data_IF_684000738900
#
_entry.id   IF_684000738900
#
_cell.length_a   1.000
_cell.length_b   1.000
_cell.length_c   1.000
_cell.angle_alpha   90.00
_cell.angle_beta   90.00
_cell.angle_gamma   90.00
#
_symmetry.space_group_name_H-M   'P 1'
#
loop_
_entity.id
_entity.type
_entity.pdbx_description
1 polymer ?
#
# COMPACT_ATOMS: atom_id res chain seq x y z
N UNK A 1 10.99 -40.45 7.38
CA UNK A 1 10.84 -39.57 6.09
C UNK A 1 10.06 -39.26 5.92
N UNK A 2 9.32 -37.82 7.26
CA UNK A 2 8.06 -37.09 7.56
C UNK A 2 8.14 -35.68 8.05
N UNK A 3 9.45 -35.04 8.00
CA UNK A 3 9.22 -33.69 9.12
C UNK A 3 8.81 -32.80 7.87
N UNK A 4 9.19 -32.70 6.42
CA UNK A 4 9.10 -31.57 5.40
C UNK A 4 7.53 -31.98 5.20
N UNK A 5 6.80 -32.70 4.89
CA UNK A 5 5.43 -32.45 4.94
C UNK A 5 4.25 -32.02 6.19
N UNK A 6 5.17 -31.92 7.44
CA UNK A 6 4.35 -31.06 8.67
C UNK A 6 5.14 -29.85 8.15
N UNK A 7 5.96 -29.44 8.01
CA UNK A 7 6.17 -28.03 7.94
C UNK A 7 5.44 -27.47 6.92
N UNK A 8 5.20 -27.66 6.28
CA UNK A 8 4.60 -27.70 4.71
C UNK A 8 2.75 -27.54 5.46
N UNK A 9 2.30 -28.34 5.69
CA UNK A 9 0.84 -28.25 6.41
C UNK A 9 0.74 -26.55 7.14
N UNK A 10 1.77 -26.96 8.42
CA UNK A 10 2.01 -25.48 9.23
C UNK A 10 1.97 -24.04 8.30
N UNK A 11 2.88 -24.35 7.28
CA UNK A 11 3.05 -22.94 6.20
C UNK A 11 1.46 -23.06 5.45
N UNK A 12 1.15 -23.81 5.09
CA UNK A 12 -0.23 -23.92 4.11
C UNK A 12 -1.57 -23.04 5.03
N UNK A 13 -1.54 -23.86 6.11
CA UNK A 13 -2.27 -23.34 7.67
C UNK A 13 -2.06 -21.49 8.15
N UNK A 14 -0.80 -21.10 8.18
CA UNK A 14 -0.78 -19.95 8.48
C UNK A 14 -1.04 -19.13 7.87
N UNK A 15 -0.42 -19.36 6.28
CA UNK A 15 -0.90 -18.50 5.25
C UNK A 15 -2.50 -17.97 5.29
N UNK A 16 -3.44 -19.25 5.23
CA UNK A 16 -4.77 -19.28 5.31
C UNK A 16 -5.31 -18.22 7.10
N UNK A 17 -4.52 -18.89 7.71
CA UNK A 17 -5.00 -17.92 9.01
C UNK A 17 -4.95 -16.62 8.57
N UNK A 18 -3.54 -15.75 8.19
CA UNK A 18 -3.51 -14.91 7.98
C UNK A 18 -4.17 -14.12 6.77
N UNK A 19 -4.24 -14.98 5.64
CA UNK A 19 -5.32 -14.22 4.69
C UNK A 19 -6.37 -14.65 4.82
N UNK A 20 -7.21 -15.34 5.50
CA UNK A 20 -8.78 -15.97 6.16
C UNK A 20 -9.24 -16.71 4.59
N UNK A 21 -8.24 -17.47 3.45
CA UNK A 21 -8.26 -17.91 2.48
C UNK A 21 -8.22 -19.77 2.65
N UNK A 22 -9.44 -20.14 2.55
CA UNK A 22 -9.49 -22.05 2.57
C UNK A 22 -8.90 -21.83 1.76
N UNK A 23 -7.62 -22.24 0.63
CA UNK A 23 -7.23 -22.85 0.02
C UNK A 23 -7.78 -24.62 -0.31
N UNK A 24 -7.37 -25.20 1.19
CA UNK A 24 -7.97 -26.46 0.57
C UNK A 24 -9.44 -26.65 0.23
N UNK A 25 -10.33 -26.23 1.21
CA UNK A 25 -11.71 -25.79 0.37
C UNK A 25 -12.75 -25.58 -0.67
N UNK A 26 -11.16 -24.38 -1.70
CA UNK A 26 -11.66 -24.28 -2.81
C UNK A 26 -11.22 -24.99 -3.69
N UNK A 27 -9.77 -25.68 -3.31
CA UNK A 27 -9.03 -26.57 -4.40
C UNK A 27 -10.57 -27.85 -4.19
N UNK A 28 -10.43 -28.48 -3.31
CA UNK A 28 -11.44 -29.66 -2.77
C UNK A 28 -12.92 -29.35 -3.77
N UNK A 29 -13.53 -27.91 -3.53
CA UNK A 29 -14.62 -27.65 -4.38
C UNK A 29 -14.38 -28.05 -6.00
N UNK A 30 -13.65 -27.40 -6.19
CA UNK A 30 -13.15 -27.31 -7.86
C UNK A 30 -12.35 -28.14 -8.69
N UNK A 31 -12.00 -29.14 -7.75
CA UNK A 31 -10.89 -30.29 -8.25
C UNK A 31 -11.86 -32.34 -7.73
N UNK A 32 -12.74 -31.85 -7.16
CA UNK A 32 -12.90 -33.39 -6.53
C UNK A 32 -13.46 -34.24 -7.87
N UNK A 33 -12.58 -34.08 -8.77
CA UNK A 33 -12.94 -35.28 -9.67
C UNK A 33 -11.35 -35.75 -10.33
N UNK A 34 -10.33 -34.88 -10.06
CA UNK A 34 -9.10 -34.84 -10.63
C UNK A 34 -7.82 -34.65 -10.29
N UNK A 35 -8.17 -34.76 -8.13
CA UNK A 35 -6.54 -35.07 -7.62
C UNK A 35 -6.39 -36.35 -7.31
N UNK A 36 -4.64 -36.52 -7.57
CA UNK A 36 -3.63 -37.09 -7.08
C UNK A 36 -3.43 -36.63 -5.59
N UNK A 37 -2.90 -37.27 -4.86
CA UNK A 37 -3.00 -36.29 -3.66
C UNK A 37 -1.75 -35.56 -3.72
N UNK A 38 -0.60 -36.47 -4.21
CA UNK A 38 0.55 -35.76 -3.78
C UNK A 38 0.96 -34.35 -4.84
N UNK A 39 0.03 -34.34 -6.00
CA UNK A 39 0.14 -33.07 -6.93
C UNK A 39 -0.40 -31.81 -6.20
N UNK A 40 -2.03 -32.42 -5.13
CA UNK A 40 -2.41 -31.10 -5.15
C UNK A 40 -2.19 -30.38 -3.90
N UNK A 41 -1.15 -31.11 -3.23
CA UNK A 41 -0.40 -30.52 -2.06
C UNK A 41 0.66 -29.44 -2.44
N UNK A 42 1.18 -29.48 -3.18
CA UNK A 42 2.36 -28.88 -4.23
C UNK A 42 1.80 -27.48 -4.55
N UNK A 43 0.91 -27.84 -5.62
CA UNK A 43 -0.26 -26.72 -5.99
C UNK A 43 -0.91 -25.64 -4.85
N UNK A 44 -1.34 -26.30 -3.89
CA UNK A 44 -1.38 -25.22 -2.37
C UNK A 44 -0.97 -24.64 -1.91
N UNK A 45 0.68 -25.71 -1.98
CA UNK A 45 1.38 -24.64 -1.00
C UNK A 45 2.35 -23.49 -2.17
N UNK A 46 2.33 -23.21 -3.31
CA UNK A 46 2.57 -22.55 -4.39
C UNK A 46 1.66 -21.33 -4.72
N UNK A 47 0.51 -21.92 -4.46
CA UNK A 47 -0.44 -20.90 -4.06
C UNK A 47 -0.78 -19.79 -2.68
N UNK A 48 -0.59 -20.94 -1.84
CA UNK A 48 -0.33 -20.39 -0.57
C UNK A 48 0.66 -19.22 -0.62
N UNK A 49 2.18 -19.36 -1.32
CA UNK A 49 3.38 -18.76 -0.91
C UNK A 49 2.92 -17.18 -2.19
N UNK A 50 2.16 -17.99 -3.51
CA UNK A 50 2.05 -16.55 -4.07
C UNK A 50 0.45 -15.65 -3.22
N UNK A 51 -0.24 -16.38 -2.59
CA UNK A 51 -1.12 -15.05 -1.76
C UNK A 51 -0.45 -14.76 -0.63
N UNK A 52 0.72 -15.24 -0.27
CA UNK A 52 1.30 -14.24 0.70
C UNK A 52 1.63 -13.19 0.42
N UNK A 53 2.60 -13.49 -0.88
CA UNK A 53 3.06 -12.11 -1.36
C UNK A 53 1.94 -11.33 -2.20
N UNK A 54 1.15 -11.49 -2.58
CA UNK A 54 0.04 -10.57 -3.07
C UNK A 54 -0.72 -9.84 -1.48
N UNK A 55 -0.87 -10.18 -0.64
CA UNK A 55 -1.34 -9.97 0.65
C UNK A 55 -0.31 -8.64 1.59
N UNK A 56 0.96 -9.39 1.38
CA UNK A 56 2.13 -8.94 2.35
C UNK A 56 2.52 -7.78 1.56
N UNK A 57 2.55 -7.21 0.09
CA UNK A 57 2.93 -6.52 -0.61
C UNK A 57 1.32 -5.26 -0.56
N UNK A 58 -0.17 -6.02 -0.46
CA UNK A 58 -1.26 -4.58 -0.21
C UNK A 58 -1.18 -3.67 1.02
N UNK A 59 -0.46 -4.98 1.95
CA UNK A 59 -0.87 -4.31 3.26
C UNK A 59 0.41 -3.24 3.24
N UNK A 60 1.56 -3.75 2.84
CA UNK A 60 2.78 -2.64 2.52
C UNK A 60 2.38 -1.30 1.82
N UNK A 61 2.00 -1.61 0.78
CA UNK A 61 1.19 -0.25 0.01
C UNK A 61 0.26 0.37 0.89
N UNK A 62 -0.87 -0.30 1.60
CA UNK A 62 -2.17 0.28 1.94
C UNK A 62 -1.18 1.10 3.30
N UNK A 63 -0.08 0.37 4.16
CA UNK A 63 0.65 1.23 5.36
C UNK A 63 1.03 2.62 4.84
N UNK A 64 1.85 2.34 3.53
CA UNK A 64 2.34 3.37 2.87
C UNK A 64 1.72 4.87 2.71
N UNK A 65 0.42 4.10 2.01
CA UNK A 65 -0.31 4.84 1.46
C UNK A 65 -1.04 5.56 3.03
N UNK A 66 -1.60 5.11 3.94
CA UNK A 66 -2.25 5.36 5.38
C UNK A 66 -1.09 6.55 5.92
N UNK A 67 0.50 6.44 6.17
CA UNK A 67 1.67 7.20 6.35
C UNK A 67 1.12 8.40 5.34
N UNK A 68 1.80 8.08 4.32
CA UNK A 68 1.54 9.43 3.13
C UNK A 68 0.15 10.13 3.38
N UNK A 69 -1.07 9.55 3.80
CA UNK A 69 -2.29 10.66 4.06
C UNK A 69 -2.31 10.94 5.40
N UNK A 70 -1.63 10.90 6.41
CA UNK A 70 -1.51 11.36 7.60
C UNK A 70 -0.26 12.35 7.50
N UNK A 71 0.54 12.05 6.82
CA UNK A 71 1.70 13.22 6.51
C UNK A 71 0.83 14.29 5.76
N UNK A 72 0.05 14.13 4.69
CA UNK A 72 -0.47 15.09 3.97
C UNK A 72 -1.11 15.98 4.40
N UNK A 73 -2.25 15.46 5.66
CA UNK A 73 -3.26 15.91 6.58
C UNK A 73 -2.30 16.92 7.53
N UNK A 74 -1.27 16.27 7.71
CA UNK A 74 -0.42 17.04 8.86
C UNK A 74 0.04 18.39 8.35
N UNK A 75 0.43 18.07 7.02
CA UNK A 75 1.40 19.38 6.13
C UNK A 75 0.40 20.80 6.17
N UNK A 76 -0.84 19.89 5.83
CA UNK A 76 -1.95 20.76 5.35
C UNK A 76 -3.03 21.83 6.81
N UNK A 77 -2.64 21.10 8.06
CA UNK A 77 -3.42 21.83 9.08
C UNK A 77 -1.52 22.66 9.64
N UNK A 78 -0.44 22.71 9.32
CA UNK A 78 0.26 23.43 9.24
C UNK A 78 0.48 24.65 8.77
N UNK A 79 0.36 24.08 7.56
CA UNK A 79 0.32 25.42 6.54
C UNK A 79 -0.68 26.02 6.55
N UNK A 80 -1.95 25.73 6.75
CA UNK A 80 -3.23 26.78 7.18
C UNK A 80 -2.42 27.85 8.33
N UNK A 81 -2.24 26.93 9.56
CA UNK A 81 -1.94 27.87 10.70
C UNK A 81 -0.30 28.78 10.72
N UNK A 82 0.44 28.11 9.87
CA UNK A 82 1.35 28.93 9.07
C UNK A 82 0.78 30.21 8.62
N UNK A 83 -0.25 30.11 7.73
CA UNK A 83 -0.71 31.18 6.64
C UNK A 83 -1.22 32.28 7.65
N UNK A 84 -2.13 31.72 8.96
CA UNK A 84 -2.93 32.64 9.71
C UNK A 84 -1.73 33.24 10.43
N UNK A 85 -0.96 33.01 10.96
CA UNK A 85 0.25 33.42 11.80
C UNK A 85 1.29 34.40 10.80
N UNK A 86 1.21 34.58 9.68
CA UNK A 86 2.33 35.15 8.53
C UNK A 86 1.12 36.76 8.71
N UNK A 87 -0.15 36.48 8.44
CA UNK A 87 -1.42 37.40 8.07
C UNK A 87 -1.84 38.37 9.22
N UNK A 88 -1.57 37.53 10.48
CA UNK A 88 -1.58 37.95 11.60
C UNK A 88 0.11 39.12 12.06
N UNK A 89 1.30 38.30 11.62
CA UNK A 89 2.50 39.28 11.65
C UNK A 89 2.42 40.66 10.78
N UNK A 90 1.87 40.64 9.41
CA UNK A 90 1.53 41.23 8.50
C UNK A 90 0.62 42.07 8.82
N UNK A 91 -0.66 41.72 9.76
CA UNK A 91 -1.34 43.14 10.55
C UNK A 91 -0.42 43.81 11.42
N UNK A 92 -0.11 43.91 12.28
CA UNK A 92 1.10 44.04 13.44
C UNK A 92 1.89 44.81 12.83
N UNK A 93 2.27 44.42 12.18
CA UNK A 93 3.62 45.42 10.86
C UNK A 93 2.73 46.93 10.00
N UNK A 94 1.51 46.13 10.24
CA UNK A 94 1.08 47.75 9.92
C UNK A 94 0.40 49.33 10.65
N UNK A 95 0.44 48.37 11.37
CA UNK A 95 0.07 49.02 12.65
C UNK A 95 0.93 50.34 13.42
N UNK A 96 1.91 50.05 13.26
CA UNK A 96 3.33 50.66 13.36
C UNK A 96 3.94 51.63 12.50
N UNK A 97 3.41 52.55 12.05
CA UNK A 97 4.50 53.61 11.05
C UNK A 97 5.06 54.91 12.33
N UNK A 98 5.71 53.80 12.41
CA UNK A 98 6.73 55.27 12.91
C UNK A 98 8.05 54.67 13.04
N UNK A 99 9.20 55.22 11.66
CA UNK A 99 10.69 55.45 11.87
C UNK A 99 11.93 54.66 12.49
N UNK A 100 11.34 53.08 12.16
CA UNK A 100 12.94 52.39 12.08
C UNK A 100 12.93 51.39 10.88
N UNK A 101 13.35 51.06 10.11
CA UNK A 101 13.30 50.34 9.44
C UNK A 101 13.96 48.83 9.48
N UNK A 102 14.81 48.91 10.69
CA UNK A 102 15.20 47.83 11.35
C UNK A 102 14.65 46.70 11.86
N UNK A 103 13.24 47.37 12.59
CA UNK A 103 12.29 46.15 13.64
C UNK A 103 11.53 44.97 12.49
N UNK A 104 12.92 43.74 12.59
CA UNK A 104 11.70 42.66 12.15
C UNK A 104 10.65 42.53 13.05
N UNK A 105 9.64 42.40 12.27
CA UNK A 105 8.26 41.80 13.53
C UNK A 105 8.74 40.41 14.07
N UNK A 106 9.17 40.74 15.12
CA UNK A 106 9.54 39.39 16.17
C UNK A 106 7.96 39.39 17.32
N UNK A 107 7.28 38.11 17.04
CA UNK A 107 6.16 37.62 17.99
C UNK A 107 6.94 36.66 18.83
N UNK A 108 7.86 37.43 19.86
CA UNK A 108 8.38 36.50 21.54
C UNK A 108 7.26 36.15 21.82
N UNK A 109 7.52 34.97 21.75
CA UNK A 109 6.77 33.33 22.69
C UNK A 109 7.48 32.67 23.56
N UNK A 110 7.12 33.27 24.99
CA UNK A 110 7.54 32.33 25.94
C UNK A 110 6.56 30.48 25.53
N UNK A 111 7.55 30.00 25.43
CA UNK A 111 7.21 28.37 25.00
C UNK A 111 7.58 27.40 26.92
N UNK A 112 6.99 27.57 27.96
CA UNK A 112 6.92 26.53 28.60
C UNK A 112 8.40 27.06 29.55
N UNK A 113 8.29 28.13 29.63
CA UNK A 113 9.88 28.87 30.26
C UNK A 113 11.53 28.72 29.73
N UNK A 114 11.33 28.42 28.92
CA UNK A 114 13.21 27.59 28.18
C UNK A 114 14.03 28.57 26.99
N UNK A 115 13.11 29.83 26.42
CA UNK A 115 13.35 30.58 25.93
C UNK A 115 11.84 31.72 25.02
N UNK A 116 13.02 32.30 24.51
CA UNK A 116 12.14 33.18 23.51
C UNK A 116 11.90 32.65 22.32
N UNK A 117 11.13 32.50 21.12
CA UNK A 117 11.45 32.01 19.85
C UNK A 117 10.87 33.09 19.26
N UNK A 118 11.73 33.86 18.48
CA UNK A 118 11.61 34.50 17.09
C UNK A 118 10.80 34.31 15.99
N UNK A 119 9.88 34.96 15.65
CA UNK A 119 9.06 34.62 14.40
C UNK A 119 8.88 35.53 14.06
N UNK A 120 9.68 35.57 12.50
CA UNK A 120 9.37 36.43 11.62
C UNK A 120 8.18 35.84 10.64
N UNK A 121 8.18 36.85 9.98
CA UNK A 121 7.50 36.33 8.37
C UNK A 121 7.92 35.85 7.11
N UNK A 122 9.73 35.78 7.00
CA UNK A 122 10.28 34.75 6.52
C UNK A 122 10.02 33.71 6.98
N UNK A 123 10.22 33.38 7.90
CA UNK A 123 10.12 32.29 9.07
C UNK A 123 9.08 31.47 8.56
N UNK A 124 7.90 31.90 8.66
CA UNK A 124 6.63 31.29 8.46
C UNK A 124 6.63 31.28 6.71
N UNK A 125 7.08 32.07 6.12
CA UNK A 125 6.95 32.08 4.31
C UNK A 125 7.47 30.51 3.94
N UNK A 126 9.04 30.44 5.37
CA UNK A 126 9.49 29.06 4.26
C UNK A 126 9.09 27.50 5.07
N UNK A 127 8.28 28.04 6.51
CA UNK A 127 7.19 26.53 6.73
C UNK A 127 6.48 26.50 5.53
N UNK A 128 5.33 27.73 5.27
CA UNK A 128 4.35 27.26 4.00
C UNK A 128 4.98 26.66 2.91
N UNK A 129 6.51 27.02 2.40
CA UNK A 129 7.35 26.33 1.32
C UNK A 129 7.54 24.91 1.47
N UNK A 130 7.59 24.27 2.12
CA UNK A 130 7.93 23.13 2.89
C UNK A 130 6.55 22.58 2.79
N UNK A 131 5.83 22.97 3.48
CA UNK A 131 4.43 21.98 3.38
C UNK A 131 4.03 21.73 2.23
N UNK A 132 4.10 22.81 1.31
CA UNK A 132 3.59 22.79 -0.11
C UNK A 132 5.00 21.53 -0.82
N UNK A 133 5.51 21.60 -0.70
CA UNK A 133 7.03 20.61 -1.10
C UNK A 133 6.45 18.89 -0.44
N UNK A 134 6.03 19.12 1.01
CA UNK A 134 5.53 17.69 1.50
C UNK A 134 4.04 17.06 0.44
N UNK A 135 3.36 18.28 0.54
CA UNK A 135 2.18 17.47 -0.42
C UNK A 135 2.20 17.25 -1.63
N UNK A 136 3.27 18.02 -2.37
CA UNK A 136 3.46 17.67 -3.84
C UNK A 136 4.38 16.35 -4.03
N UNK A 137 5.06 16.16 -2.62
CA UNK A 137 5.42 14.74 -3.19
C UNK A 137 4.75 13.67 -2.44
N UNK A 138 3.84 13.87 -1.58
CA UNK A 138 3.08 12.73 -1.33
C UNK A 138 1.84 12.43 -1.72
N UNK A 139 1.74 13.85 -2.64
CA UNK A 139 0.25 14.25 -3.65
C UNK A 139 0.85 13.29 -5.21
N UNK A 140 2.02 13.20 -5.49
CA UNK A 140 2.55 12.48 -6.86
C UNK A 140 2.47 10.96 -6.88
N UNK A 141 3.00 10.59 -5.40
CA UNK A 141 3.52 9.16 -5.31
C UNK A 141 2.39 8.30 -4.81
N UNK A 142 0.66 9.18 -5.02
CA UNK A 142 -0.43 8.38 -5.10
C UNK A 142 -0.98 7.27 -6.22
N UNK A 143 -0.79 5.85 -5.93
CA UNK A 143 -0.88 5.32 -6.71
C UNK A 143 -0.17 4.60 -7.99
N UNK A 144 1.47 4.70 -7.76
CA UNK A 144 2.33 4.63 -8.44
C UNK A 144 3.15 3.22 -8.61
N UNK A 145 3.03 2.73 -6.84
CA UNK A 145 3.34 1.28 -6.23
C UNK A 145 3.55 0.13 -6.92
N UNK A 146 4.36 -0.53 -7.14
CA UNK A 146 4.96 -1.61 -7.76
C UNK A 146 3.82 -3.05 -8.19
N UNK A 147 2.66 -2.54 -8.78
CA UNK A 147 2.01 -4.09 -9.59
C UNK A 147 2.90 -5.33 -9.40
N UNK A 148 4.48 -4.85 -9.88
CA UNK A 148 5.16 -6.18 -10.18
C UNK A 148 4.91 -7.59 -9.13
N UNK A 149 4.68 -7.55 -7.54
CA UNK A 149 4.89 -8.35 -6.59
C UNK A 149 3.45 -9.14 -6.53
N UNK A 150 2.35 -8.24 -6.88
CA UNK A 150 1.20 -8.51 -7.47
C UNK A 150 1.10 -9.29 -8.85
N UNK A 151 1.34 -9.10 -9.82
CA UNK A 151 1.47 -9.71 -11.10
C UNK A 151 2.19 -10.75 -10.54
N UNK A 152 3.74 -10.97 -10.53
CA UNK A 152 4.35 -12.41 -9.88
C UNK A 152 3.30 -13.31 -9.18
N UNK A 153 2.48 -12.89 -8.08
CA UNK A 153 1.91 -14.00 -7.61
C UNK A 153 0.94 -14.68 -8.51
N UNK A 154 0.20 -14.02 -9.07
CA UNK A 154 -0.58 -14.21 -10.04
C UNK A 154 -0.45 -14.80 -10.87
N UNK A 155 0.94 -14.71 -11.43
CA UNK A 155 1.66 -15.26 -12.71
C UNK A 155 2.35 -17.08 -11.72
N UNK A 156 2.39 -16.82 -10.88
CA UNK A 156 2.70 -18.23 -10.07
C UNK A 156 1.46 -19.02 -9.83
N UNK A 157 0.39 -18.69 -9.40
CA UNK A 157 -0.72 -19.12 -9.53
C UNK A 157 -0.93 -19.98 -10.92
N UNK A 158 -0.91 -19.22 -11.91
CA UNK A 158 -1.00 -19.46 -13.37
C UNK A 158 -0.38 -20.46 -14.16
N UNK A 159 0.68 -20.43 -13.01
CA UNK A 159 1.68 -21.28 -13.19
C UNK A 159 1.75 -22.78 -12.85
N UNK A 160 1.60 -22.54 -11.48
CA UNK A 160 0.83 -23.94 -10.60
C UNK A 160 0.02 -24.65 -11.12
N UNK A 161 -1.29 -23.78 -11.46
CA UNK A 161 -2.32 -24.19 -12.42
C UNK A 161 -1.70 -24.90 -13.80
N UNK A 162 -1.17 -24.88 -14.26
CA UNK A 162 -0.73 -25.29 -15.82
C UNK A 162 0.08 -26.32 -14.91
N UNK A 163 0.97 -26.60 -14.04
CA UNK A 163 1.78 -27.62 -14.02
C UNK A 163 1.04 -28.93 -13.29
N UNK A 164 -0.24 -28.52 -12.52
CA UNK A 164 -1.04 -29.10 -11.91
C UNK A 164 -2.38 -29.69 -13.16
N UNK A 165 -2.66 -29.01 -13.62
CA UNK A 165 -3.83 -29.65 -14.44
C UNK A 165 -3.37 -30.13 -15.96
N UNK A 166 -2.16 -29.54 -16.62
CA UNK A 166 -1.48 -29.53 -17.93
C UNK A 166 -2.72 -28.86 -18.77
N UNK A 167 -3.54 -28.05 -18.40
CA UNK A 167 -3.83 -26.92 -19.09
C UNK A 167 -3.90 -25.70 -19.32
N UNK A 168 -3.50 -24.51 -20.33
CA UNK A 168 -3.38 -23.39 -20.08
C UNK A 168 -4.56 -22.23 -19.19
N UNK A 169 -4.05 -21.70 -18.24
CA UNK A 169 -4.49 -20.58 -17.27
C UNK A 169 -5.17 -19.49 -18.69
N UNK A 170 -6.24 -19.60 -18.43
CA UNK A 170 -7.34 -18.18 -18.94
C UNK A 170 -7.88 -17.62 -17.92
N UNK A 171 -8.09 -16.54 -17.89
CA UNK A 171 -8.94 -15.64 -16.91
C UNK A 171 -10.75 -16.12 -17.16
N UNK A 172 -11.11 -16.97 -17.50
CA UNK A 172 -12.27 -17.54 -17.90
C UNK A 172 -12.63 -18.80 -17.95
N UNK A 173 -13.44 -19.63 -16.81
CA UNK A 173 -13.60 -20.73 -17.26
C UNK A 173 -13.28 -21.41 -15.79
N UNK A 174 -12.72 -22.34 -15.40
CA UNK A 174 -12.36 -22.96 -14.16
C UNK A 174 -11.06 -22.33 -13.83
N UNK A 175 -9.92 -22.02 -14.04
CA UNK A 175 -9.06 -20.95 -13.89
C UNK A 175 -9.61 -19.65 -13.08
N UNK A 176 -10.40 -19.23 -13.98
CA UNK A 176 -10.89 -17.92 -13.99
C UNK A 176 -11.64 -18.25 -12.98
N UNK A 177 -12.33 -18.68 -12.53
CA UNK A 177 -13.37 -18.93 -11.59
C UNK A 177 -12.64 -19.06 -10.17
N UNK A 178 -11.36 -19.94 -10.27
CA UNK A 178 -10.58 -20.34 -9.30
C UNK A 178 -9.74 -19.71 -8.62
N UNK A 179 -9.17 -18.59 -10.16
CA UNK A 179 -8.14 -17.14 -9.34
C UNK A 179 -9.65 -16.13 -9.01
N UNK A 180 -10.75 -16.34 -9.19
CA UNK A 180 -11.53 -14.96 -8.95
C UNK A 180 -11.88 -15.16 -7.49
N UNK A 181 -12.23 -16.70 -7.24
CA UNK A 181 -12.76 -17.18 -5.45
C UNK A 181 -11.22 -16.71 -4.68
N UNK A 182 -9.75 -16.86 -4.79
CA UNK A 182 -9.06 -16.61 -4.58
C UNK A 182 -8.78 -15.43 -3.85
N UNK A 183 -9.02 -14.32 -5.30
CA UNK A 183 -8.38 -12.98 -4.99
C UNK A 183 -9.18 -12.13 -4.58
N UNK A 184 -11.00 -12.88 -4.99
CA UNK A 184 -11.59 -11.90 -4.12
C UNK A 184 -11.93 -12.24 -2.04
N UNK A 185 -11.17 -12.99 -1.83
CA UNK A 185 -11.13 -13.09 -0.74
C UNK A 185 -9.74 -12.20 0.12
N UNK A 186 -8.92 -12.10 -0.70
CA UNK A 186 -8.13 -11.06 0.07
C UNK A 186 -8.53 -9.57 -1.01
N UNK A 187 -9.77 -9.15 -1.35
CA UNK A 187 -10.36 -8.16 -1.67
C UNK A 187 -10.04 -7.01 -2.95
N UNK A 188 -9.10 -8.16 -3.35
CA UNK A 188 -8.49 -7.88 -4.96
C UNK A 188 -9.65 -7.85 -6.49
N UNK A 189 -10.21 -7.21 -6.67
CA UNK A 189 -10.97 -7.19 -8.17
C UNK A 189 -11.00 -8.15 -9.38
N UNK A 190 -11.57 -8.76 -9.85
CA UNK A 190 -11.32 -9.68 -11.26
C UNK A 190 -10.38 -9.08 -11.73
N UNK A 191 -10.08 -9.87 -12.40
CA UNK A 191 -8.75 -9.90 -13.16
C UNK A 191 -9.38 -9.62 -14.66
N UNK A 192 -9.49 -8.72 -15.46
CA UNK A 192 -9.40 -8.62 -16.98
C UNK A 192 -9.15 -9.63 -17.86
N UNK A 193 -9.76 -10.07 -18.48
CA UNK A 193 -9.72 -11.80 -19.57
C UNK A 193 -8.44 -11.90 -20.51
N UNK A 194 -8.53 -10.49 -20.33
CA UNK A 194 -7.18 -10.48 -21.62
C UNK A 194 -5.85 -9.93 -20.74
N UNK A 195 -6.27 -9.60 -19.35
CA UNK A 195 -4.84 -8.81 -19.03
C UNK A 195 -3.85 -10.13 -18.05
N UNK A 196 -4.86 -11.14 -17.77
CA UNK A 196 -3.94 -12.43 -17.63
C UNK A 196 -2.76 -12.94 -18.60
N UNK A 197 -3.56 -12.69 -19.93
CA UNK A 197 -2.62 -13.59 -21.06
C UNK A 197 -1.56 -12.12 -21.58
N UNK A 198 -1.73 -10.63 -21.47
CA UNK A 198 -0.87 -9.90 -21.79
C UNK A 198 0.14 -9.87 -20.47
N UNK A 199 0.34 -9.87 -19.07
CA UNK A 199 1.37 -10.59 -18.34
C UNK A 199 1.64 -11.90 -18.63
N UNK A 200 1.09 -12.83 -18.88
CA UNK A 200 1.95 -14.12 -19.28
C UNK A 200 2.93 -14.11 -20.27
N UNK A 201 2.73 -12.71 -21.61
CA UNK A 201 2.79 -13.26 -22.68
C UNK A 201 4.31 -11.73 -22.37
N UNK A 202 4.83 -11.27 -21.34
CA UNK A 202 5.31 -10.41 -21.03
C UNK A 202 4.94 -9.00 -21.33
N UNK A 203 4.03 -8.86 -22.10
CA UNK A 203 3.16 -7.36 -22.82
C UNK A 203 2.65 -6.62 -21.67
#
# INVERSE_FOLDING_TARGET
MTWIDEDVHLFVAGVEAETGVKLDAIFRKEFAKHARQDCATQFCETVSLALHMIHTNRKQVADEDGKAIAMSNRAHEIREAAKALNSALAAIGKYETDDDPSQEHILEGRINGTGLVKLSQECTARLIQHCDTVLDFHGKDRGGQSRSADIAGVLMIASAWRDHTGKEPRAKGTFGAFLNSVLSEIGWSEIAPNTLQSWMNSQ
#
